data_IF_058652967024
#
_entry.id   IF_058652967024
#
_cell.length_a   1.000
_cell.length_b   1.000
_cell.length_c   1.000
_cell.angle_alpha   90.00
_cell.angle_beta   90.00
_cell.angle_gamma   90.00
#
_symmetry.space_group_name_H-M   'P 1'
#
loop_
_entity.id
_entity.type
_entity.pdbx_description
1 polymer ?
#
# COMPACT_ATOMS: atom_id res chain seq x y z
N UNK A 1 15.04 10.71 -17.81
CA UNK A 1 15.27 9.83 -16.25
C UNK A 1 15.16 8.32 -17.06
N UNK A 2 15.82 7.40 -16.28
CA UNK A 2 15.37 5.54 -16.85
C UNK A 2 13.93 5.93 -17.15
N UNK A 3 13.80 4.89 -17.65
CA UNK A 3 12.32 4.70 -18.01
C UNK A 3 12.38 2.85 -17.06
N UNK A 4 11.12 2.41 -15.85
CA UNK A 4 11.44 1.24 -15.59
C UNK A 4 11.04 0.23 -16.74
N UNK A 5 10.46 0.60 -17.41
CA UNK A 5 10.14 -0.15 -18.90
C UNK A 5 11.49 -0.84 -19.45
N UNK A 6 12.69 -0.16 -19.24
CA UNK A 6 14.11 -0.38 -19.85
C UNK A 6 14.84 -1.87 -19.41
N UNK A 7 14.15 -2.20 -17.78
CA UNK A 7 14.79 -3.06 -17.29
C UNK A 7 14.32 -4.36 -17.02
N UNK A 8 14.76 -5.47 -17.57
CA UNK A 8 14.45 -7.02 -17.38
C UNK A 8 13.95 -7.48 -15.90
N UNK A 9 13.07 -6.82 -16.16
CA UNK A 9 12.34 -7.69 -13.92
C UNK A 9 12.53 -9.13 -13.93
N UNK A 10 12.97 -9.76 -15.02
CA UNK A 10 12.82 -11.17 -14.86
C UNK A 10 14.07 -11.63 -14.52
N UNK A 11 15.19 -11.01 -15.56
CA UNK A 11 16.46 -11.31 -15.70
C UNK A 11 17.86 -10.57 -14.36
N UNK A 12 17.18 -9.32 -14.08
CA UNK A 12 17.66 -8.72 -13.13
C UNK A 12 18.20 -9.38 -11.59
N UNK A 13 18.66 -9.01 -11.36
CA UNK A 13 19.55 -9.11 -9.55
C UNK A 13 18.12 -8.23 -9.05
N UNK A 14 18.15 -8.33 -7.59
CA UNK A 14 17.24 -7.93 -7.03
C UNK A 14 17.65 -6.60 -6.72
N UNK A 15 18.78 -6.32 -6.40
CA UNK A 15 19.50 -5.34 -5.90
C UNK A 15 19.15 -4.39 -7.73
N UNK A 16 19.52 -4.77 -8.40
CA UNK A 16 19.60 -3.92 -9.69
C UNK A 16 18.04 -3.23 -9.84
N UNK A 17 17.10 -4.27 -9.37
CA UNK A 17 15.78 -3.89 -9.51
C UNK A 17 15.19 -2.90 -8.24
N UNK A 18 15.64 -3.00 -7.42
CA UNK A 18 15.85 -1.80 -6.07
C UNK A 18 16.39 -0.45 -6.74
N UNK A 19 17.31 -0.50 -6.67
CA UNK A 19 18.52 0.79 -7.86
C UNK A 19 17.57 1.26 -8.41
N UNK A 20 17.07 0.70 -9.58
CA UNK A 20 15.91 1.30 -10.65
C UNK A 20 15.00 1.94 -9.75
N UNK A 21 14.03 1.03 -8.93
CA UNK A 21 13.10 1.96 -7.66
C UNK A 21 13.22 2.64 -7.31
N UNK A 22 14.14 2.86 -6.59
CA UNK A 22 14.89 4.22 -6.12
C UNK A 22 15.30 5.61 -7.10
N UNK A 23 15.61 5.37 -8.27
CA UNK A 23 15.56 6.31 -9.26
C UNK A 23 13.74 6.57 -9.84
N UNK A 24 13.22 6.06 -9.54
CA UNK A 24 11.71 6.43 -10.16
C UNK A 24 11.00 7.26 -9.29
N UNK A 25 10.09 7.93 -10.06
CA UNK A 25 9.08 8.68 -9.89
C UNK A 25 8.00 8.37 -8.76
N UNK A 26 7.28 8.50 -7.86
CA UNK A 26 5.81 8.56 -7.15
C UNK A 26 5.26 7.78 -7.85
N UNK A 27 4.95 8.37 -9.19
CA UNK A 27 4.01 8.12 -10.35
C UNK A 27 4.67 6.43 -10.61
N UNK A 28 5.51 6.41 -10.84
CA UNK A 28 6.59 4.97 -11.70
C UNK A 28 6.66 3.60 -9.83
N UNK A 29 6.43 4.24 -8.92
CA UNK A 29 6.45 2.94 -8.03
C UNK A 29 4.60 2.57 -8.11
N UNK A 30 3.77 3.95 -8.36
CA UNK A 30 2.70 3.40 -7.94
C UNK A 30 2.25 2.43 -9.30
N UNK A 31 2.71 2.95 -10.31
CA UNK A 31 2.48 2.07 -11.01
C UNK A 31 3.12 0.63 -10.88
N UNK A 32 3.94 0.22 -10.94
CA UNK A 32 4.84 -0.67 -10.21
C UNK A 32 4.34 -1.63 -9.26
N UNK A 33 3.70 -0.71 -7.90
CA UNK A 33 3.17 -1.25 -6.95
C UNK A 33 1.41 -1.93 -7.36
N UNK A 34 1.25 -1.40 -8.76
CA UNK A 34 0.19 -2.28 -9.67
C UNK A 34 0.11 -3.91 -10.48
N UNK A 35 1.67 -3.62 -10.72
CA UNK A 35 1.83 -4.02 -11.83
C UNK A 35 2.34 -5.28 -11.34
N UNK A 36 3.64 -5.09 -10.23
CA UNK A 36 4.07 -6.21 -9.57
C UNK A 36 3.12 -7.52 -9.68
N UNK A 37 3.73 -8.79 -10.25
CA UNK A 37 3.58 -9.96 -10.20
C UNK A 37 4.10 -10.35 -8.80
N UNK A 38 3.34 -11.41 -7.94
CA UNK A 38 3.68 -12.21 -6.62
C UNK A 38 4.54 -13.34 -6.92
N UNK A 39 4.98 -13.61 -7.96
CA UNK A 39 5.55 -14.85 -8.28
C UNK A 39 7.54 -14.50 -7.85
N UNK A 40 7.80 -15.50 -7.58
CA UNK A 40 9.33 -15.71 -7.70
C UNK A 40 10.16 -15.25 -6.94
N UNK A 41 11.35 -14.70 -7.16
CA UNK A 41 12.33 -13.58 -6.26
C UNK A 41 11.74 -11.95 -6.46
N UNK A 42 10.66 -11.68 -6.32
CA UNK A 42 10.00 -10.09 -6.35
C UNK A 42 9.79 -9.93 -4.97
N UNK A 43 9.88 -10.55 -3.74
CA UNK A 43 9.53 -10.39 -2.24
C UNK A 43 10.25 -8.86 -2.03
N UNK A 44 11.69 -8.80 -1.84
CA UNK A 44 12.37 -7.52 -1.99
C UNK A 44 11.93 -6.20 -2.37
N UNK A 45 11.57 -6.70 -3.85
CA UNK A 45 11.09 -5.32 -4.59
C UNK A 45 9.34 -4.64 -4.01
N UNK A 46 8.48 -6.07 -3.52
CA UNK A 46 7.47 -5.67 -3.20
C UNK A 46 7.53 -5.19 -1.93
N UNK A 47 8.45 -5.66 -0.71
CA UNK A 47 8.78 -5.09 0.78
C UNK A 47 9.10 -3.74 0.49
N UNK A 48 9.96 -3.07 -0.65
CA UNK A 48 10.50 -1.76 -0.76
C UNK A 48 9.68 -1.30 -1.13
N UNK A 49 8.46 -1.58 -1.83
CA UNK A 49 7.39 -0.67 -2.29
C UNK A 49 6.58 -0.54 -0.97
N UNK A 50 6.12 -1.62 -0.52
CA UNK A 50 4.93 -1.20 0.41
C UNK A 50 5.63 -0.32 1.25
N UNK A 51 6.57 -0.01 1.36
CA UNK A 51 7.42 0.37 2.35
C UNK A 51 7.50 2.47 2.09
N UNK A 52 7.17 2.92 0.73
CA UNK A 52 6.89 3.82 0.19
C UNK A 52 6.05 4.69 0.64
N UNK A 53 5.92 6.19 1.15
CA UNK A 53 5.14 7.45 1.40
C UNK A 53 4.70 7.86 0.28
N UNK A 54 5.14 7.33 -1.06
CA UNK A 54 4.60 8.08 -2.03
C UNK A 54 3.43 6.88 -2.91
N UNK A 55 3.52 5.89 -2.12
CA UNK A 55 2.68 4.81 -2.46
C UNK A 55 0.78 5.17 -2.02
N UNK A 56 -0.09 5.54 -2.83
CA UNK A 56 -1.20 5.93 -2.57
C UNK A 56 -1.85 4.70 -2.01
N UNK A 57 -3.43 4.63 -1.24
CA UNK A 57 -4.24 3.63 -0.67
C UNK A 57 -4.68 3.06 -1.78
N UNK A 58 -4.55 3.43 -3.21
CA UNK A 58 -5.84 2.61 -4.18
C UNK A 58 -4.64 1.45 -4.64
N UNK A 59 -3.24 2.16 -4.58
CA UNK A 59 -2.12 1.28 -5.21
C UNK A 59 -1.67 -0.05 -4.70
N UNK A 60 -2.07 0.62 -3.07
CA UNK A 60 -1.62 -0.11 -1.98
C UNK A 60 -2.75 -1.52 -1.76
N UNK A 61 -3.73 -0.84 -1.42
CA UNK A 61 -4.69 -2.08 -1.85
C UNK A 61 -4.62 -3.20 -3.03
N UNK A 62 -4.49 -2.72 -4.38
CA UNK A 62 -4.52 -3.14 -5.56
C UNK A 62 -3.16 -3.92 -5.14
N UNK A 63 -2.33 -3.95 -4.63
CA UNK A 63 -1.24 -4.53 -4.62
C UNK A 63 -1.20 -5.66 -3.37
N UNK A 64 -2.23 -5.43 -2.27
CA UNK A 64 -2.35 -6.33 -1.61
C UNK A 64 -3.70 -7.43 -2.05
N UNK A 65 -4.58 -6.84 -2.95
CA UNK A 65 -5.12 -7.62 -3.95
C UNK A 65 -4.38 -8.67 -4.48
N UNK A 66 -3.49 -8.07 -5.16
CA UNK A 66 -2.88 -9.09 -6.76
C UNK A 66 -2.01 -10.24 -5.84
N UNK A 67 -2.24 -10.77 -4.22
CA UNK A 67 -0.86 -11.29 -3.29
C UNK A 67 -2.15 -12.49 -3.25
N UNK A 68 -3.27 -12.36 -3.72
CA UNK A 68 -4.45 -13.49 -3.61
C UNK A 68 -4.23 -13.54 -2.12
N UNK A 69 -4.64 -12.75 -0.93
CA UNK A 69 -5.30 -13.07 -0.20
C UNK A 69 -5.99 -13.93 0.31
N UNK A 70 -6.84 -14.20 -0.02
CA UNK A 70 -8.38 -15.43 0.26
C UNK A 70 -7.71 -17.04 0.22
N UNK A 71 -6.62 -17.22 -0.49
CA UNK A 71 -6.03 -18.45 -0.37
C UNK A 71 -5.56 -19.02 0.81
N UNK A 72 -5.05 -17.47 1.54
CA UNK A 72 -3.71 -17.78 3.05
C UNK A 72 -4.87 -17.45 4.51
N UNK A 73 -5.92 -16.51 4.14
CA UNK A 73 -6.44 -15.62 5.14
C UNK A 73 -7.47 -16.84 6.23
N UNK A 74 -7.41 -18.16 6.12
CA UNK A 74 -8.18 -18.70 7.03
C UNK A 74 -6.76 -19.84 7.49
N UNK A 75 -5.52 -19.76 7.36
CA UNK A 75 -4.56 -20.78 7.39
C UNK A 75 -3.63 -19.89 8.82
N UNK A 76 -3.87 -20.55 9.54
CA UNK A 76 -3.44 -20.08 10.98
C UNK A 76 -1.87 -20.13 10.60
N UNK A 77 -0.97 -19.25 10.99
CA UNK A 77 0.39 -18.66 10.59
C UNK A 77 1.54 -19.87 10.79
N UNK A 78 1.38 -20.64 12.11
CA UNK A 78 2.38 -21.71 12.04
C UNK A 78 1.83 -22.72 10.87
N UNK A 79 0.99 -22.92 10.41
CA UNK A 79 0.45 -23.84 9.50
C UNK A 79 0.76 -23.47 7.87
N UNK A 80 1.25 -22.12 7.38
CA UNK A 80 1.73 -21.47 6.00
C UNK A 80 3.41 -22.21 6.32
N UNK A 81 3.75 -23.14 4.78
CA UNK A 81 4.67 -23.30 4.90
C UNK A 81 5.68 -23.14 3.77
N UNK A 82 6.80 -23.03 3.33
CA UNK A 82 7.89 -22.87 2.23
C UNK A 82 7.50 -21.54 1.56
N UNK A 83 7.40 -21.19 0.56
CA UNK A 83 7.22 -19.97 -0.37
C UNK A 83 6.50 -18.82 0.04
N UNK A 84 4.99 -19.40 0.53
CA UNK A 84 3.83 -18.73 1.07
C UNK A 84 4.27 -18.13 2.58
N UNK A 85 5.15 -18.37 3.44
CA UNK A 85 5.60 -17.74 4.32
C UNK A 85 6.24 -16.37 4.06
N UNK A 86 6.60 -15.99 3.19
CA UNK A 86 6.99 -14.91 2.68
C UNK A 86 6.20 -13.78 2.43
N UNK A 87 5.03 -14.24 1.40
CA UNK A 87 3.75 -13.47 0.69
C UNK A 87 2.97 -13.08 2.27
N UNK A 88 2.53 -14.44 2.90
CA UNK A 88 1.89 -13.80 3.80
C UNK A 88 2.47 -12.74 5.14
N UNK A 89 3.75 -13.38 5.43
CA UNK A 89 4.61 -12.00 5.86
C UNK A 89 4.25 -10.36 5.62
N UNK A 90 4.41 -10.63 3.71
CA UNK A 90 4.50 -9.12 3.71
C UNK A 90 2.77 -8.91 3.82
N UNK A 91 2.04 -9.54 3.18
CA UNK A 91 0.96 -9.17 3.38
C UNK A 91 0.09 -8.90 5.07
N UNK A 92 0.67 -9.12 5.89
CA UNK A 92 0.79 -8.98 7.56
C UNK A 92 0.80 -7.23 7.74
N UNK A 93 2.36 -6.87 6.99
CA UNK A 93 2.67 -5.79 7.42
C UNK A 93 2.04 -5.07 6.18
N UNK A 94 1.71 -5.17 4.84
CA UNK A 94 0.67 -4.37 4.41
C UNK A 94 -0.57 -4.10 5.19
N UNK A 95 -1.37 -5.06 5.44
CA UNK A 95 -2.81 -4.96 6.21
C UNK A 95 -2.70 -4.01 7.20
N UNK A 96 -1.78 -3.87 7.88
CA UNK A 96 -1.05 -3.34 9.08
C UNK A 96 -0.55 -1.92 8.42
N UNK A 97 0.11 -1.62 7.56
CA UNK A 97 0.19 0.07 6.64
C UNK A 97 -0.86 0.46 6.55
N UNK A 98 -2.01 -0.56 6.00
CA UNK A 98 -2.97 0.05 5.16
C UNK A 98 -3.96 0.33 6.31
N UNK A 99 -4.04 0.03 7.62
CA UNK A 99 -5.42 0.28 9.00
C UNK A 99 -4.47 1.31 9.45
N UNK A 100 -3.33 1.27 9.47
CA UNK A 100 -2.53 2.47 10.30
C UNK A 100 -2.79 3.87 9.56
N UNK A 101 -3.21 3.93 8.35
CA UNK A 101 -4.05 4.44 7.24
C UNK A 101 -1.85 5.93 7.24
N UNK A 102 -1.02 4.56 6.28
CA UNK A 102 0.33 4.87 6.13
C UNK A 102 0.06 5.50 4.59
N UNK A 103 -0.59 4.83 3.96
CA UNK A 103 -1.01 5.27 2.52
C UNK A 103 -2.39 6.47 2.51
N UNK A 104 -2.14 7.47 1.78
CA UNK A 104 -3.60 8.13 1.33
C UNK A 104 -3.84 8.07 0.25
N UNK A 105 -5.89 8.40 0.03
CA UNK A 105 -5.96 8.33 -1.12
C UNK A 105 -5.79 9.30 -2.46
N UNK A 106 -5.40 8.97 -3.56
CA UNK A 106 -5.34 10.12 -4.33
C UNK A 106 -6.45 10.09 -5.45
N UNK A 107 -6.89 11.39 -5.31
CA UNK A 107 -8.10 11.78 -6.50
C UNK A 107 -8.07 11.28 -7.27
N UNK A 108 -6.99 11.13 -8.21
CA UNK A 108 -6.72 11.28 -9.43
C UNK A 108 -6.44 9.88 -9.84
N UNK A 109 -6.59 9.32 -9.13
CA UNK A 109 -6.04 7.84 -9.16
C UNK A 109 -7.19 6.61 -8.64
N UNK A 110 -7.83 5.97 -9.62
CA UNK A 110 -8.90 4.48 -9.23
C UNK A 110 -8.41 3.49 -8.90
N UNK A 111 -8.74 3.09 -7.77
CA UNK A 111 -8.46 1.50 -7.03
C UNK A 111 -8.47 0.71 -8.28
N UNK A 112 -7.63 -0.19 -8.99
CA UNK A 112 -7.59 -1.50 -9.73
C UNK A 112 -8.58 -2.32 -9.14
N UNK A 113 -9.53 -3.14 -8.97
CA UNK A 113 -10.40 -4.03 -9.24
C UNK A 113 -10.69 -3.77 -7.96
N UNK A 114 -11.75 -2.32 -7.78
CA UNK A 114 -12.63 -1.61 -6.55
C UNK A 114 -14.25 -2.87 -6.27
N UNK A 115 -14.51 -3.66 -7.05
CA UNK A 115 -15.04 -4.88 -6.80
C UNK A 115 -14.58 -5.56 -6.22
N UNK A 116 -13.58 -6.21 -6.15
CA UNK A 116 -12.95 -7.11 -5.30
C UNK A 116 -12.83 -6.74 -3.76
N UNK A 117 -12.17 -5.40 -3.71
CA UNK A 117 -12.69 -5.05 -2.64
C UNK A 117 -13.68 -4.64 -1.61
N UNK A 118 -14.68 -4.52 -2.67
CA UNK A 118 -16.30 -4.47 -2.24
C UNK A 118 -16.35 -5.96 -1.58
N UNK A 119 -16.66 -7.15 -2.27
CA UNK A 119 -16.73 -8.30 -2.00
C UNK A 119 -15.44 -9.04 -0.99
N UNK A 120 -14.29 -8.16 -0.80
CA UNK A 120 -13.42 -8.68 0.55
C UNK A 120 -14.13 -7.91 1.77
N UNK A 121 -14.76 -7.00 1.58
CA UNK A 121 -15.26 -6.29 3.23
C UNK A 121 -16.31 -7.07 3.31
N UNK A 122 -17.19 -7.39 2.28
CA UNK A 122 -18.68 -7.90 2.28
C UNK A 122 -18.61 -9.43 2.97
N UNK A 123 -17.55 -10.00 2.30
CA UNK A 123 -17.16 -11.63 3.39
C UNK A 123 -16.74 -11.36 4.65
N UNK A 124 -15.50 -10.30 4.64
CA UNK A 124 -15.37 -9.69 6.10
C UNK A 124 -16.24 -9.00 6.83
N UNK A 125 -17.35 -8.55 6.89
CA UNK A 125 -18.22 -8.15 7.75
C UNK A 125 -19.28 -9.44 8.01
N UNK A 126 -19.47 -10.39 7.31
CA UNK A 126 -20.30 -11.79 7.19
C UNK A 126 -19.52 -12.74 8.13
N UNK A 127 -17.86 -12.67 8.17
CA UNK A 127 -16.77 -13.43 9.02
C UNK A 127 -16.82 -12.93 10.49
N UNK A 128 -16.83 -11.65 10.57
CA UNK A 128 -17.31 -10.83 12.13
C UNK A 128 -18.49 -11.50 12.67
N UNK A 129 -19.42 -11.06 12.16
CA UNK A 129 -21.01 -11.70 12.00
C UNK A 129 -21.23 -13.12 13.34
N UNK A 130 -20.42 -14.00 12.17
CA UNK A 130 -20.19 -15.32 12.51
C UNK A 130 -19.28 -15.77 13.56
N UNK A 131 -18.32 -14.79 13.64
CA UNK A 131 -17.65 -15.22 15.12
C UNK A 131 -16.03 -15.87 14.27
N UNK A 132 -15.73 -15.62 12.57
CA UNK A 132 -14.92 -16.49 12.29
C UNK A 132 -14.29 -15.52 11.39
N UNK A 133 -13.72 -14.48 12.38
CA UNK A 133 -12.74 -13.44 12.00
C UNK A 133 -11.90 -13.77 10.85
N UNK A 134 -11.02 -13.89 9.84
CA UNK A 134 -10.03 -14.02 8.77
C UNK A 134 -8.67 -13.15 9.24
N UNK A 135 -7.62 -13.95 9.06
CA UNK A 135 -6.01 -13.32 9.42
C UNK A 135 -6.05 -12.08 9.21
N UNK A 136 -6.13 -11.12 7.88
CA UNK A 136 -6.71 -9.85 7.16
C UNK A 136 -7.63 -9.20 7.86
N UNK A 137 -7.68 -8.13 8.27
CA UNK A 137 -8.95 -7.30 8.71
C UNK A 137 -8.91 -6.00 8.02
N UNK A 138 -9.21 -5.11 6.67
CA UNK A 138 -9.15 -3.93 6.57
C UNK A 138 -9.91 -3.51 7.60
N UNK A 139 -9.57 -2.22 7.81
CA UNK A 139 -10.15 -1.32 8.89
C UNK A 139 -11.33 -0.51 8.04
N UNK A 140 -12.50 -0.74 7.76
CA UNK A 140 -14.23 0.07 6.94
C UNK A 140 -13.47 1.26 6.84
N UNK A 141 -13.37 1.95 7.94
CA UNK A 141 -13.13 3.67 7.40
C UNK A 141 -11.78 3.76 6.72
N UNK A 142 -10.68 2.98 6.93
CA UNK A 142 -10.02 3.29 6.00
C UNK A 142 -9.66 3.01 4.97
N UNK A 143 -10.71 2.19 4.37
CA UNK A 143 -11.04 1.72 3.10
C UNK A 143 -12.08 2.27 2.05
N UNK A 144 -12.94 3.30 3.53
CA UNK A 144 -13.91 3.79 3.02
C UNK A 144 -13.93 4.69 1.39
N UNK A 145 -12.97 5.65 1.43
CA UNK A 145 -12.46 6.45 0.06
C UNK A 145 -12.46 5.60 -1.46
N UNK A 146 -12.02 4.13 -0.95
CA UNK A 146 -12.07 3.74 -1.97
C UNK A 146 -12.96 2.43 -2.90
N UNK A 147 -14.29 2.90 -1.92
CA UNK A 147 -15.30 1.70 -2.50
C UNK A 147 -16.46 2.73 -3.30
N UNK A 148 -16.98 1.91 -4.03
CA UNK A 148 -17.74 2.32 -5.03
C UNK A 148 -18.35 3.68 -4.25
N UNK A 149 -18.82 4.99 -4.74
CA UNK A 149 -20.01 6.13 -4.59
C UNK A 149 -19.31 6.55 -3.28
N UNK A 150 -18.42 6.25 -3.02
CA UNK A 150 -17.48 7.50 -1.56
C UNK A 150 -17.11 8.37 -2.17
N UNK A 151 -16.86 9.05 -3.47
CA UNK A 151 -17.33 11.01 -3.79
C UNK A 151 -15.75 11.09 -3.69
N UNK A 152 -15.24 10.75 -3.53
CA UNK A 152 -13.69 10.76 -2.79
C UNK A 152 -13.00 12.16 -3.06
N UNK A 153 -13.75 13.59 -2.36
CA UNK A 153 -12.83 14.97 -2.80
C UNK A 153 -11.66 14.47 -1.97
N UNK A 154 -10.22 14.28 -2.15
CA UNK A 154 -9.12 14.15 -2.08
C UNK A 154 -9.26 15.06 -0.67
N UNK A 155 -8.44 14.68 0.38
CA UNK A 155 -7.68 15.40 1.80
C UNK A 155 -7.54 16.12 1.27
N UNK A 156 -7.52 17.45 1.24
CA UNK A 156 -6.96 18.14 1.24
C UNK A 156 -5.56 18.65 2.18
N UNK A 157 -4.68 18.16 1.62
CA UNK A 157 -3.01 18.76 2.47
C UNK A 157 -3.69 19.88 3.10
N UNK A 158 -3.67 20.07 4.48
CA UNK A 158 -3.46 21.04 4.96
C UNK A 158 -2.42 21.78 4.83
N UNK A 159 -3.15 23.50 4.13
CA UNK A 159 -1.80 24.58 3.87
C UNK A 159 -1.29 24.23 5.00
N UNK A 160 -0.30 24.24 4.97
CA UNK A 160 0.69 25.11 6.09
C UNK A 160 -0.18 26.73 5.99
N UNK A 161 -0.61 26.93 7.59
CA UNK A 161 -0.83 28.14 7.72
C UNK A 161 0.34 29.22 8.33
N UNK A 162 0.91 29.44 6.92
CA UNK A 162 1.49 30.52 6.81
C UNK A 162 0.84 32.04 7.53
N UNK A 163 0.72 31.70 9.06
CA UNK A 163 0.88 32.90 10.39
C UNK A 163 1.89 32.58 11.16
N UNK A 164 2.67 32.88 11.13
CA UNK A 164 2.80 34.09 12.01
C UNK A 164 2.33 34.59 13.11
N UNK A 165 3.37 34.30 14.16
CA UNK A 165 3.46 35.15 15.44
C UNK A 165 4.68 34.80 16.22
N UNK A 166 5.03 33.56 16.12
CA UNK A 166 6.06 32.70 17.13
C UNK A 166 7.91 33.02 16.01
N UNK A 167 7.75 33.53 15.05
CA UNK A 167 8.64 33.58 14.01
C UNK A 167 9.26 35.21 14.84
N UNK A 168 9.28 35.92 15.91
CA UNK A 168 9.31 37.54 16.08
C UNK A 168 10.24 37.24 17.78
N UNK A 169 10.03 35.92 18.28
CA UNK A 169 10.68 36.13 19.18
C UNK A 169 11.83 35.56 19.82
N UNK A 170 12.61 34.75 19.09
CA UNK A 170 14.28 34.78 18.25
C UNK A 170 14.50 35.50 17.48
N UNK A 171 14.65 36.62 17.41
CA UNK A 171 16.37 37.73 17.26
C UNK A 171 17.24 37.57 18.06
N UNK A 172 18.39 36.71 17.62
CA UNK A 172 19.80 36.97 18.41
C UNK A 172 20.13 38.36 18.07
N UNK A 173 20.22 39.21 19.74
CA UNK A 173 21.09 40.27 19.88
C UNK A 173 22.55 39.99 19.51
N UNK A 174 23.19 39.88 18.64
CA UNK A 174 24.53 39.67 18.62
C UNK A 174 24.79 41.53 18.70
N UNK A 175 25.26 41.24 19.93
CA UNK A 175 26.39 43.06 19.75
C UNK A 175 27.45 42.53 19.73
#
# INVERSE_FOLDING_TARGET
>A
MPSLARIDWVESSASERLEALRRATGRQVCAMARAVEWEGDCHEVIGWISAQICVDLGSALTLFMNAGPESYNRIPRNHVTGGAQSTCAQLDVLCQRINAGFYLPDPTRQMIGAERLVAWMDAQAEDNRLGQAGRWQLNPVIVAPMMPGSGHKGRRRPKTRNKGFLGKLISPLFA
#
